data_IF_078156014533
#
_entry.id   IF_078156014533
#
_cell.length_a   1.000
_cell.length_b   1.000
_cell.length_c   1.000
_cell.angle_alpha   90.00
_cell.angle_beta   90.00
_cell.angle_gamma   90.00
#
_symmetry.space_group_name_H-M   'P 1'
#
loop_
_entity.id
_entity.type
_entity.pdbx_description
1 polymer ?
#
# COMPACT_ATOMS: atom_id res chain seq x y z
N UNK A 1 16.76 -13.16 -4.97
CA UNK A 1 15.03 -13.42 -4.63
C UNK A 1 14.62 -14.54 -5.40
N UNK A 2 14.73 -15.38 -5.53
CA UNK A 2 13.54 -16.94 -6.13
C UNK A 2 12.86 -16.35 -6.73
N UNK A 3 12.76 -15.81 -8.48
CA UNK A 3 11.68 -14.84 -9.16
C UNK A 3 10.30 -15.43 -8.55
N UNK A 4 10.16 -16.49 -8.32
CA UNK A 4 8.93 -17.50 -7.79
C UNK A 4 8.23 -16.69 -6.43
N UNK A 5 9.14 -16.71 -5.43
CA UNK A 5 8.77 -15.72 -4.16
C UNK A 5 8.34 -14.49 -4.69
N UNK A 6 9.71 -13.70 -5.61
CA UNK A 6 9.35 -12.29 -5.47
C UNK A 6 7.87 -11.77 -5.77
N UNK A 7 7.36 -12.69 -7.26
CA UNK A 7 6.19 -12.45 -7.82
C UNK A 7 5.03 -13.22 -6.41
N UNK A 8 5.24 -14.31 -5.70
CA UNK A 8 4.51 -14.09 -5.08
C UNK A 8 4.23 -13.22 -3.71
N UNK A 9 5.07 -12.56 -3.01
CA UNK A 9 5.17 -11.29 -2.49
C UNK A 9 4.56 -10.22 -3.32
N UNK A 10 4.59 -10.01 -4.68
CA UNK A 10 4.21 -8.56 -5.07
C UNK A 10 2.51 -9.25 -5.63
N UNK A 11 2.31 -10.28 -5.41
CA UNK A 11 0.62 -10.16 -5.53
C UNK A 11 0.32 -10.37 -4.18
N UNK A 12 0.89 -10.77 -3.09
CA UNK A 12 0.32 -10.17 -1.46
C UNK A 12 0.31 -8.87 -1.37
N UNK A 13 1.46 -8.12 -1.89
CA UNK A 13 1.26 -6.99 -1.75
C UNK A 13 -0.08 -6.47 -2.71
N UNK A 14 -0.38 -6.59 -3.66
CA UNK A 14 -1.25 -6.59 -4.55
C UNK A 14 -3.01 -6.84 -3.55
N UNK A 15 -2.92 -7.87 -3.08
CA UNK A 15 -4.13 -8.11 -2.39
C UNK A 15 -4.20 -7.38 -1.80
N UNK A 16 -3.25 -7.05 -0.50
CA UNK A 16 -3.13 -6.73 0.76
C UNK A 16 -4.10 -5.06 0.40
N UNK A 17 -3.25 -4.16 -0.80
CA UNK A 17 -3.39 -3.16 -1.34
C UNK A 17 -4.74 -2.93 -1.58
N UNK A 18 -5.86 -4.01 -2.42
CA UNK A 18 -6.76 -3.84 -2.50
C UNK A 18 -7.89 -3.74 -1.50
N UNK A 19 -7.82 -4.93 -0.30
CA UNK A 19 -8.24 -4.54 1.03
C UNK A 19 -8.00 -3.35 1.49
N UNK A 20 -7.25 -3.22 1.68
CA UNK A 20 -6.61 -1.91 2.50
C UNK A 20 -7.47 0.04 1.75
N UNK A 21 -7.40 -0.78 0.23
CA UNK A 21 -8.30 0.67 -0.71
C UNK A 21 -10.16 0.44 -0.21
N UNK A 22 -10.08 -0.92 -0.35
CA UNK A 22 -11.58 -1.35 0.31
C UNK A 22 -11.96 -0.67 1.84
N UNK A 23 -10.98 -0.94 2.52
CA UNK A 23 -11.61 -0.45 3.84
C UNK A 23 -11.19 0.81 4.17
N UNK A 24 -10.42 1.64 3.54
CA UNK A 24 -10.24 3.25 3.11
C UNK A 24 -11.55 3.79 1.99
N UNK A 25 -12.13 3.14 1.62
CA UNK A 25 -13.47 3.45 1.32
C UNK A 25 -14.64 3.56 1.89
N UNK A 26 -14.61 2.19 2.73
CA UNK A 26 -15.96 1.93 3.21
C UNK A 26 -15.71 2.97 4.81
N UNK A 27 -14.20 3.32 5.52
CA UNK A 27 -14.22 4.24 6.41
C UNK A 27 -14.36 6.14 6.52
N UNK A 28 -14.46 5.67 4.72
CA UNK A 28 -15.03 7.62 4.65
C UNK A 28 -16.25 7.49 4.10
N UNK A 29 -17.23 6.42 3.70
CA UNK A 29 -18.02 6.48 3.28
C UNK A 29 -19.04 6.19 4.95
N UNK A 30 -19.16 5.27 5.54
CA UNK A 30 -19.35 5.36 7.27
C UNK A 30 -18.08 5.73 7.86
N UNK A 31 -18.16 6.83 8.34
CA UNK A 31 -16.74 6.91 9.50
C UNK A 31 -16.79 6.89 10.88
N UNK A 32 -15.80 5.31 10.09
CA UNK A 32 -15.54 4.29 11.08
C UNK A 32 -14.06 4.42 11.35
N UNK A 33 -13.57 4.91 12.52
CA UNK A 33 -11.75 5.23 12.91
C UNK A 33 -11.21 3.47 12.85
N UNK A 34 -12.08 2.95 13.66
CA UNK A 34 -11.30 1.34 13.19
C UNK A 34 -10.81 0.80 12.14
N UNK A 35 -11.61 1.21 10.89
CA UNK A 35 -11.32 0.81 9.05
C UNK A 35 -10.68 1.35 8.59
N UNK A 36 -10.98 2.95 9.12
CA UNK A 36 -9.74 3.93 8.70
C UNK A 36 -8.30 3.29 9.06
N UNK A 37 -7.83 3.53 10.41
CA UNK A 37 -6.77 2.99 10.34
C UNK A 37 -5.95 1.69 10.66
N UNK A 38 -7.14 0.45 10.18
CA UNK A 38 -6.89 -0.52 9.75
C UNK A 38 -6.00 -0.14 7.75
N UNK A 39 -7.09 0.41 7.39
CA UNK A 39 -6.51 1.44 5.96
C UNK A 39 -5.44 1.57 5.93
N UNK A 40 -4.73 2.49 6.89
CA UNK A 40 -3.60 3.37 7.09
C UNK A 40 -2.51 2.06 7.69
N UNK A 41 -2.95 1.52 8.05
CA UNK A 41 -1.85 0.53 8.48
C UNK A 41 -1.44 -0.36 7.20
N UNK A 42 -2.39 -0.97 6.31
CA UNK A 42 -2.08 -1.44 5.26
C UNK A 42 -1.53 -1.02 3.86
N UNK A 43 -2.07 0.70 3.88
CA UNK A 43 -1.46 1.36 3.05
C UNK A 43 0.39 1.51 3.57
N UNK A 44 0.74 1.23 4.78
CA UNK A 44 1.72 1.88 5.22
C UNK A 44 2.86 0.34 5.03
N UNK A 45 2.16 -1.06 5.02
CA UNK A 45 2.97 -1.90 5.00
C UNK A 45 3.09 -2.21 3.79
N UNK A 46 1.55 -1.63 2.86
CA UNK A 46 2.53 -1.70 1.13
C UNK A 46 3.32 -0.65 0.41
N UNK A 47 3.24 0.71 1.26
CA UNK A 47 4.29 1.58 1.17
C UNK A 47 5.89 1.13 1.40
N UNK A 48 6.05 0.30 2.66
CA UNK A 48 7.37 0.32 3.36
C UNK A 48 7.64 -1.29 3.00
N UNK A 49 6.88 -1.79 2.46
CA UNK A 49 6.93 -3.28 1.97
C UNK A 49 7.91 -3.44 0.40
N UNK A 50 6.96 -2.64 -0.42
CA UNK A 50 7.16 -2.57 -1.82
C UNK A 50 8.57 -1.65 -2.04
N UNK A 51 8.60 -0.53 -1.66
CA UNK A 51 10.23 0.38 -1.26
C UNK A 51 11.48 -0.87 -0.88
N UNK A 52 11.36 -1.82 0.44
CA UNK A 52 12.19 -2.76 0.96
C UNK A 52 12.01 -4.01 -0.07
N UNK A 53 11.20 -4.19 -0.94
CA UNK A 53 11.36 -5.11 -1.68
C UNK A 53 11.99 -5.14 -2.95
N UNK A 54 11.42 -3.92 -3.38
CA UNK A 54 12.03 -3.09 -4.79
C UNK A 54 13.78 -2.92 -4.48
N UNK A 55 14.41 -1.89 -3.34
CA UNK A 55 15.63 -1.99 -3.05
C UNK A 55 16.75 -3.54 -3.13
N UNK A 56 15.75 -4.40 -2.35
CA UNK A 56 16.38 -5.90 -2.42
C UNK A 56 16.84 -6.31 -4.41
N UNK A 57 15.46 -6.45 -5.20
CA UNK A 57 15.22 -7.07 -6.29
C UNK A 57 16.47 -5.99 -6.74
N UNK A 58 16.42 -4.68 -7.00
CA UNK A 58 17.36 -3.97 -7.55
C UNK A 58 18.48 -4.33 -6.95
N UNK A 59 19.21 -4.67 -6.15
CA UNK A 59 20.66 -5.27 -5.77
C UNK A 59 20.69 -6.09 -6.60
N UNK A 60 19.86 -7.30 -6.89
CA UNK A 60 20.24 -8.49 -7.23
C UNK A 60 20.14 -8.51 -9.00
N UNK A 61 19.51 -7.37 -9.53
CA UNK A 61 19.37 -7.39 -10.93
C UNK A 61 18.03 -7.58 -11.60
N UNK A 62 17.09 -7.70 -10.36
CA UNK A 62 15.87 -8.28 -11.22
C UNK A 62 15.07 -7.08 -11.87
N UNK A 63 14.41 -8.09 -12.58
CA UNK A 63 13.10 -6.50 -13.38
C UNK A 63 12.24 -6.50 -12.41
N UNK A 64 12.17 -7.39 -11.36
CA UNK A 64 11.02 -7.23 -10.60
C UNK A 64 10.92 -6.15 -9.53
N UNK A 65 12.59 -5.12 -9.56
CA UNK A 65 12.28 -3.94 -8.82
C UNK A 65 11.71 -2.83 -9.58
N UNK A 66 11.88 -3.24 -10.63
CA UNK A 66 10.87 -1.76 -11.17
C UNK A 66 9.12 -1.83 -11.22
N UNK A 67 8.61 -3.05 -11.07
CA UNK A 67 7.38 -3.47 -10.87
C UNK A 67 7.16 -3.12 -9.15
N UNK A 68 8.14 -3.05 -8.05
CA UNK A 68 7.80 -3.02 -6.70
C UNK A 68 7.99 -1.51 -6.50
N UNK A 69 8.59 -0.58 -7.04
CA UNK A 69 8.68 0.78 -7.28
C UNK A 69 7.42 1.30 -7.73
N UNK A 70 7.41 0.84 -8.57
CA UNK A 70 6.02 1.46 -9.60
C UNK A 70 4.73 1.31 -9.02
N UNK A 71 4.84 0.06 -7.87
CA UNK A 71 3.96 -0.34 -6.61
C UNK A 71 3.82 1.06 -5.97
N UNK A 72 4.87 1.15 -5.31
CA UNK A 72 5.14 2.01 -4.47
C UNK A 72 4.74 2.88 -4.50
N UNK A 73 4.86 3.66 -5.87
CA UNK A 73 4.56 5.46 -6.68
C UNK A 73 3.23 5.62 -6.04
N UNK A 74 1.87 4.09 -7.14
CA UNK A 74 1.29 3.95 -7.15
C UNK A 74 -0.01 4.02 -5.66
N UNK A 75 0.88 3.43 -4.80
CA UNK A 75 0.16 2.95 -3.14
C UNK A 75 0.59 4.78 -2.31
N UNK A 76 1.92 5.02 -3.04
CA UNK A 76 2.17 6.81 -2.11
C UNK A 76 1.13 7.55 -2.67
N UNK A 77 0.34 7.53 -3.80
CA UNK A 77 -0.30 8.33 -4.73
C UNK A 77 -1.99 8.35 -3.89
N UNK A 78 -2.39 6.93 -3.70
CA UNK A 78 -3.53 6.54 -2.65
C UNK A 78 -3.74 6.86 -0.96
N UNK A 79 -2.25 6.58 -0.90
CA UNK A 79 -2.29 7.08 0.62
C UNK A 79 -1.97 8.66 0.81
N UNK A 80 -1.76 9.65 0.27
CA UNK A 80 -2.05 10.83 0.11
C UNK A 80 -3.02 11.39 0.23
N UNK A 81 -3.81 10.87 -1.73
CA UNK A 81 -5.39 10.70 -1.38
C UNK A 81 -5.95 10.43 -0.54
N UNK A 82 -5.70 9.37 0.58
CA UNK A 82 -6.56 8.85 1.68
C UNK A 82 -6.35 9.81 2.81
N UNK A 83 -5.01 10.23 3.09
CA UNK A 83 -4.87 11.02 4.45
C UNK A 83 -5.42 12.50 4.06
N UNK A 84 -5.50 12.90 3.26
CA UNK A 84 -6.39 14.06 2.93
C UNK A 84 -7.71 13.97 2.84
N UNK A 85 -8.33 12.67 2.86
CA UNK A 85 -10.05 12.56 3.04
C UNK A 85 -10.30 12.68 4.49
N UNK A 86 -8.83 12.04 5.32
CA UNK A 86 -8.87 11.29 6.75
C UNK A 86 -9.07 12.15 8.19
N UNK A 87 -8.32 13.64 7.49
CA UNK A 87 -9.01 14.41 7.83
C UNK A 87 -10.10 15.31 8.57
N UNK A 88 -10.34 15.54 6.95
CA UNK A 88 -11.95 16.17 6.60
C UNK A 88 -13.15 15.20 7.16
N UNK A 89 -12.99 13.99 7.14
CA UNK A 89 -13.86 12.41 7.77
C UNK A 89 -13.52 12.06 8.97
N UNK A 90 -12.95 11.95 9.84
CA UNK A 90 -12.12 12.15 11.02
C UNK A 90 -12.80 13.25 12.20
N UNK A 91 -12.62 14.69 11.37
CA UNK A 91 -12.42 15.91 12.47
C UNK A 91 -10.74 15.98 12.70
N UNK A 92 -9.92 15.50 12.30
CA UNK A 92 -8.63 15.63 12.60
C UNK A 92 -8.04 16.99 12.61
N UNK A 93 -8.36 17.53 11.75
CA UNK A 93 -8.05 19.35 11.43
C UNK A 93 -9.22 19.55 10.92
#
# INVERSE_FOLDING_TARGET
MDTKNGLANFMLFIFLFAFSFIFSLDALALPNVTYGVLALIGFTVCLAGSLFNGLLAQRDGEALALWFFTFAVVCGIITVWYLTRCGTAFGWW
#
